data_IF_399837358145
#
_entry.id   IF_399837358145
#
_cell.length_a   1.000
_cell.length_b   1.000
_cell.length_c   1.000
_cell.angle_alpha   90.00
_cell.angle_beta   90.00
_cell.angle_gamma   90.00
#
_symmetry.space_group_name_H-M   'P 1'
#
loop_
_entity.id
_entity.type
_entity.pdbx_description
1 polymer ?
#
# COMPACT_ATOMS: atom_id res chain seq x y z
N UNK A 1 4.90 -13.91 5.34
CA UNK A 1 4.72 -14.15 6.93
C UNK A 1 5.72 -12.96 7.79
N UNK A 2 6.99 -13.06 7.87
CA UNK A 2 8.10 -12.25 8.21
C UNK A 2 7.91 -10.90 8.25
N UNK A 3 7.59 -10.26 7.05
CA UNK A 3 7.39 -8.95 6.09
C UNK A 3 6.37 -8.51 6.87
N UNK A 4 5.20 -9.17 6.69
CA UNK A 4 3.66 -8.83 7.13
C UNK A 4 3.54 -8.59 8.37
N UNK A 5 4.76 -9.51 9.11
CA UNK A 5 4.33 -9.09 10.50
C UNK A 5 4.74 -7.58 11.19
N UNK A 6 5.57 -7.02 10.22
CA UNK A 6 5.95 -5.76 10.46
C UNK A 6 5.01 -4.52 10.62
N UNK A 7 3.78 -4.89 9.36
CA UNK A 7 2.70 -4.04 9.25
C UNK A 7 1.94 -3.65 10.22
N UNK A 8 1.66 -2.22 10.23
CA UNK A 8 0.60 -1.62 11.47
C UNK A 8 -0.51 -1.98 11.39
N UNK A 9 -1.61 -1.54 12.80
CA UNK A 9 -2.63 -1.72 11.91
C UNK A 9 -3.72 -0.86 10.95
N UNK A 10 -3.05 0.27 10.89
CA UNK A 10 -4.01 1.25 10.05
C UNK A 10 -3.57 0.41 8.54
N UNK A 11 -2.53 -0.57 8.61
CA UNK A 11 -2.57 -1.22 7.33
C UNK A 11 -0.92 -0.22 6.48
N UNK A 12 -0.73 0.87 7.02
CA UNK A 12 0.82 1.52 6.25
C UNK A 12 1.60 -0.31 6.51
N UNK A 13 2.89 0.63 6.18
CA UNK A 13 3.95 -0.54 6.42
C UNK A 13 5.00 0.32 6.59
N UNK A 14 6.47 -0.24 7.48
CA UNK A 14 7.71 -0.13 7.69
C UNK A 14 8.25 0.10 6.25
N UNK A 15 9.15 1.27 5.93
CA UNK A 15 9.91 0.72 4.57
C UNK A 15 11.63 0.18 4.45
N UNK A 16 11.34 0.27 5.57
CA UNK A 16 12.79 -0.60 5.30
C UNK A 16 12.12 -2.33 6.44
N UNK A 17 12.01 -3.25 5.95
CA UNK A 17 12.55 -4.45 6.68
C UNK A 17 14.04 -5.32 6.65
N UNK A 18 14.26 -5.41 8.43
CA UNK A 18 15.64 -5.95 8.95
C UNK A 18 15.69 -7.37 8.90
N UNK A 19 16.52 -8.08 8.06
CA UNK A 19 15.88 -9.85 8.23
C UNK A 19 16.53 -10.12 9.46
N UNK A 20 17.80 -9.76 9.70
CA UNK A 20 18.52 -10.42 10.86
C UNK A 20 17.61 -10.54 12.34
N UNK A 21 16.83 -8.82 12.45
CA UNK A 21 16.15 -8.96 13.91
C UNK A 21 14.55 -9.13 13.43
N UNK A 22 13.93 -9.56 11.96
CA UNK A 22 12.93 -9.43 11.90
C UNK A 22 11.84 -8.52 11.94
N UNK A 23 12.36 -7.04 11.78
CA UNK A 23 11.27 -5.73 12.64
C UNK A 23 11.93 -4.77 11.16
N UNK A 24 10.64 -3.85 11.43
CA UNK A 24 11.00 -3.05 10.62
C UNK A 24 12.03 -1.96 11.58
N UNK A 25 12.26 -1.01 10.07
CA UNK A 25 13.39 -0.04 10.91
C UNK A 25 12.57 1.26 11.16
N UNK A 26 12.74 1.56 12.82
CA UNK A 26 11.85 2.62 13.24
C UNK A 26 12.33 3.82 12.99
N UNK A 27 14.10 4.06 12.59
CA UNK A 27 14.35 5.65 12.39
C UNK A 27 13.88 5.90 10.81
N UNK A 28 13.81 5.06 9.90
CA UNK A 28 12.71 5.41 8.86
C UNK A 28 11.41 5.21 8.80
N UNK A 29 10.69 4.66 9.67
CA UNK A 29 9.24 4.63 10.00
C UNK A 29 8.69 4.28 8.32
N UNK A 30 7.32 4.43 8.53
CA UNK A 30 6.21 4.51 7.86
C UNK A 30 5.90 5.58 6.67
N UNK A 31 5.22 5.97 6.18
CA UNK A 31 4.06 6.51 5.46
C UNK A 31 4.61 7.23 3.99
N UNK A 32 4.71 5.89 3.65
CA UNK A 32 5.17 5.31 1.83
C UNK A 32 4.04 4.81 1.59
N UNK A 33 3.48 5.26 0.66
CA UNK A 33 2.11 4.76 -0.19
C UNK A 33 1.87 3.67 -1.01
N UNK A 34 2.95 3.60 -1.84
CA UNK A 34 3.30 2.03 -2.33
C UNK A 34 3.93 0.86 -1.06
N UNK A 35 4.71 0.91 -0.69
CA UNK A 35 5.24 0.30 0.73
C UNK A 35 3.41 -0.84 0.96
N UNK A 36 2.56 -0.51 1.30
CA UNK A 36 1.40 -1.50 1.36
C UNK A 36 1.07 -2.46 0.52
N UNK A 37 1.44 -1.82 -0.46
CA UNK A 37 1.00 -2.72 -2.07
C UNK A 37 1.73 -4.28 -2.57
N UNK A 38 3.20 -3.74 -1.94
CA UNK A 38 4.32 -4.76 -1.94
C UNK A 38 3.99 -5.74 -1.45
N UNK A 39 2.98 -5.74 0.21
CA UNK A 39 2.58 -7.33 0.26
C UNK A 39 1.71 -7.85 -0.57
N UNK A 40 0.70 -7.27 -1.09
CA UNK A 40 -0.10 -7.67 -2.06
C UNK A 40 0.66 -8.39 -3.22
N UNK A 41 1.37 -7.63 -3.73
CA UNK A 41 2.30 -8.29 -4.63
C UNK A 41 3.05 -9.32 -4.60
N UNK A 42 3.79 -9.37 -3.45
CA UNK A 42 4.50 -10.72 -2.88
C UNK A 42 3.95 -11.56 -2.14
N UNK A 43 2.15 -11.36 -2.01
CA UNK A 43 1.42 -12.50 -1.44
C UNK A 43 0.67 -13.56 -2.71
N UNK A 44 0.43 -12.26 -3.97
CA UNK A 44 -0.22 -13.04 -5.17
C UNK A 44 0.99 -13.41 -5.98
N UNK A 45 2.32 -12.58 -6.09
CA UNK A 45 3.39 -13.99 -6.55
C UNK A 45 3.14 -15.47 -5.82
N UNK A 46 3.50 -15.55 -4.75
CA UNK A 46 3.42 -16.71 -3.95
C UNK A 46 2.34 -17.69 -4.15
N UNK A 47 1.16 -16.93 -4.17
CA UNK A 47 -0.14 -18.07 -4.29
C UNK A 47 -0.37 -18.38 -5.70
N UNK A 48 0.26 -17.65 -7.16
CA UNK A 48 0.10 -18.15 -8.68
C UNK A 48 1.45 -19.20 -8.89
N UNK A 49 2.71 -18.97 -7.77
CA UNK A 49 3.62 -19.87 -7.88
C UNK A 49 3.27 -21.19 -7.14
N UNK A 50 2.87 -21.25 -6.38
CA UNK A 50 2.51 -22.34 -5.42
C UNK A 50 1.30 -23.21 -5.00
N UNK A 51 0.05 -22.29 -5.54
CA UNK A 51 -1.23 -22.49 -5.18
C UNK A 51 -1.69 -22.75 -4.07
N UNK A 52 -0.65 -22.18 -3.15
CA UNK A 52 -1.30 -22.34 -1.38
C UNK A 52 -2.09 -21.42 -1.01
N UNK A 53 -3.05 -21.61 -0.77
CA UNK A 53 -4.15 -20.56 -0.27
C UNK A 53 -4.27 -20.71 1.19
N UNK A 54 -3.74 -21.60 1.40
CA UNK A 54 -3.40 -22.32 3.42
C UNK A 54 -2.88 -20.62 3.75
N UNK A 55 -2.12 -19.93 3.75
CA UNK A 55 -1.38 -19.03 3.79
C UNK A 55 -2.12 -18.00 4.41
N UNK A 56 -3.01 -17.66 3.45
CA UNK A 56 -3.74 -16.81 3.75
C UNK A 56 -4.73 -16.90 5.06
N UNK A 57 -4.71 -17.89 5.84
CA UNK A 57 -5.41 -18.07 7.05
C UNK A 57 -4.58 -18.11 8.46
N UNK A 58 -2.81 -18.24 7.83
CA UNK A 58 -1.69 -17.74 9.12
C UNK A 58 -2.40 -16.77 9.94
N UNK A 59 -2.01 -16.73 10.81
CA UNK A 59 -1.98 -15.41 12.09
C UNK A 59 -0.83 -15.10 12.22
N UNK A 60 -0.55 -13.86 12.09
CA UNK A 60 0.35 -12.58 11.57
C UNK A 60 0.23 -11.33 12.28
N UNK A 61 1.18 -11.24 13.31
CA UNK A 61 1.07 -9.99 14.12
C UNK A 61 1.35 -8.98 13.19
N UNK A 62 0.80 -7.57 14.06
CA UNK A 62 0.69 -6.41 13.68
C UNK A 62 1.60 -6.03 14.45
N UNK A 63 2.91 -4.92 13.66
CA UNK A 63 3.73 -4.41 14.51
C UNK A 63 4.86 -5.54 15.22
N UNK A 64 4.63 -6.92 15.19
CA UNK A 64 5.54 -8.22 16.00
C UNK A 64 5.14 -7.58 17.02
N UNK A 65 3.77 -7.41 17.36
CA UNK A 65 3.04 -7.64 18.42
C UNK A 65 1.55 -8.75 18.94
N UNK A 66 2.17 -9.89 19.19
CA UNK A 66 1.65 -10.50 19.31
C UNK A 66 -0.05 -10.92 19.84
N UNK A 67 -0.09 -9.74 20.00
CA UNK A 67 -1.37 -10.00 20.56
C UNK A 67 -2.79 -9.13 19.61
N UNK A 68 -1.90 -8.44 18.86
CA UNK A 68 -2.87 -7.76 17.49
C UNK A 68 -2.64 -8.77 16.31
N UNK A 69 -2.59 -10.33 16.31
CA UNK A 69 -2.28 -10.80 15.28
C UNK A 69 -3.55 -11.00 14.57
N UNK A 70 -4.12 -11.01 13.76
CA UNK A 70 -4.92 -11.49 12.35
C UNK A 70 -4.22 -12.35 11.19
N UNK A 71 -5.27 -13.19 10.87
CA UNK A 71 -4.85 -13.69 9.15
C UNK A 71 -4.32 -12.82 8.04
N UNK A 72 -3.60 -13.58 7.88
CA UNK A 72 -2.35 -12.78 6.66
C UNK A 72 -3.52 -11.71 5.46
N UNK A 73 -4.56 -12.66 4.79
CA UNK A 73 -5.82 -11.91 4.26
C UNK A 73 -6.60 -10.73 4.42
N UNK A 74 -6.77 -10.65 6.00
CA UNK A 74 -6.71 -9.33 6.89
C UNK A 74 -5.33 -8.21 6.51
N UNK A 75 -4.41 -8.25 6.50
CA UNK A 75 -3.18 -7.44 6.15
C UNK A 75 -2.92 -7.16 4.66
N UNK A 76 -3.48 -8.24 3.76
CA UNK A 76 -3.55 -7.99 1.93
C UNK A 76 -5.11 -6.71 2.11
N UNK A 77 -6.19 -6.86 3.03
CA UNK A 77 -7.16 -6.05 3.18
C UNK A 77 -6.64 -4.98 3.51
N UNK A 78 -5.93 -4.78 4.55
CA UNK A 78 -5.54 -3.62 4.96
C UNK A 78 -4.53 -2.83 4.26
N UNK A 79 -3.67 -3.54 3.53
CA UNK A 79 -3.18 -2.91 2.83
C UNK A 79 -3.40 -1.95 1.85
N UNK A 80 -4.75 -3.00 0.45
CA UNK A 80 -5.55 -2.54 0.06
C UNK A 80 -6.57 -1.02 0.55
N UNK A 81 -6.63 -0.84 1.25
CA UNK A 81 -7.68 0.06 2.17
C UNK A 81 -6.81 1.23 2.46
N UNK A 82 -5.40 0.74 2.83
CA UNK A 82 -4.53 2.32 2.86
C UNK A 82 -4.32 2.75 2.02
N UNK A 83 -3.94 2.65 0.77
CA UNK A 83 -3.69 3.08 -0.65
C UNK A 83 -5.09 3.63 -1.08
N UNK A 84 -6.32 3.05 -0.68
CA UNK A 84 -7.34 3.56 -1.29
C UNK A 84 -8.02 4.90 -0.65
N UNK A 85 -7.50 5.10 0.62
CA UNK A 85 -8.42 6.42 1.67
C UNK A 85 -7.22 7.32 1.83
N UNK A 86 -6.20 7.09 1.33
CA UNK A 86 -4.67 7.95 1.24
C UNK A 86 -4.55 8.63 -0.03
N UNK A 87 -5.72 9.53 -0.43
CA UNK A 87 -5.73 10.10 -1.96
C UNK A 87 -5.98 11.78 -1.74
N UNK A 88 -4.92 12.27 -3.21
CA UNK A 88 -4.65 13.49 -3.00
C UNK A 88 -5.76 14.30 -3.90
N UNK A 89 -5.94 15.71 -4.28
CA UNK A 89 -7.40 16.24 -4.91
C UNK A 89 -7.98 15.67 -6.20
N UNK A 90 -6.80 14.78 -7.28
CA UNK A 90 -7.18 14.54 -8.31
C UNK A 90 -7.78 12.89 -8.12
N UNK A 91 -7.89 12.44 -7.40
CA UNK A 91 -8.03 11.11 -6.72
C UNK A 91 -7.00 9.87 -6.81
N UNK A 92 -5.98 10.41 -7.17
CA UNK A 92 -4.53 9.57 -7.29
C UNK A 92 -4.11 9.35 -5.53
N UNK A 93 -3.32 8.23 -5.94
CA UNK A 93 -2.46 8.37 -4.35
C UNK A 93 -1.65 9.65 -3.86
N UNK A 94 -1.65 9.83 -2.74
CA UNK A 94 -0.82 10.17 -2.30
C UNK A 94 0.59 9.88 -2.28
N UNK A 95 1.91 10.64 -2.72
CA UNK A 95 2.89 10.42 -2.48
C UNK A 95 3.22 9.50 -1.38
N UNK A 96 3.08 10.11 0.05
CA UNK A 96 3.07 10.08 1.32
C UNK A 96 4.59 10.39 1.13
N UNK A 97 5.39 10.31 2.10
CA UNK A 97 7.19 10.22 2.03
C UNK A 97 7.57 9.69 1.14
N UNK A 98 8.73 10.59 0.23
CA UNK A 98 8.87 10.09 -0.77
C UNK A 98 10.68 10.43 -1.35
N UNK A 99 11.34 9.90 0.14
CA UNK A 99 13.12 10.28 -0.66
C UNK A 99 13.52 9.04 -1.32
N UNK A 100 12.50 7.60 -1.71
CA UNK A 100 12.91 6.72 -2.35
C UNK A 100 13.20 6.72 -3.86
N UNK A 101 12.40 7.37 -4.77
CA UNK A 101 11.89 7.98 -5.71
C UNK A 101 12.79 9.58 -6.17
N UNK A 102 13.55 9.97 -5.12
CA UNK A 102 14.82 11.24 -5.53
C UNK A 102 13.92 12.60 -6.36
N UNK A 103 13.34 11.83 -7.04
CA UNK A 103 12.75 13.29 -8.19
C UNK A 103 11.45 14.32 -7.76
N UNK A 104 10.81 13.03 -7.07
CA UNK A 104 8.97 13.64 -6.13
C UNK A 104 9.09 14.46 -5.12
N UNK A 105 10.14 14.89 -4.09
CA UNK A 105 10.34 15.10 -3.27
C UNK A 105 9.81 16.66 -3.20
N UNK A 106 9.86 17.23 -4.47
CA UNK A 106 9.64 18.74 -4.33
C UNK A 106 8.06 19.21 -3.83
N UNK A 107 7.36 18.38 -3.74
CA UNK A 107 6.19 19.14 -3.51
C UNK A 107 5.61 18.03 -2.39
N UNK A 108 6.38 16.99 -1.84
CA UNK A 108 5.87 16.52 -0.70
C UNK A 108 5.22 17.26 0.62
N UNK A 109 5.63 17.97 1.02
CA UNK A 109 5.23 19.31 1.81
C UNK A 109 3.94 20.26 1.09
N UNK A 110 3.55 20.18 0.16
CA UNK A 110 2.48 21.31 -0.72
C UNK A 110 1.17 21.09 0.33
N UNK A 111 0.63 22.33 0.34
CA UNK A 111 -0.69 21.86 1.06
C UNK A 111 -2.03 22.59 -0.38
N UNK A 112 -1.33 23.24 -1.44
CA UNK A 112 -1.99 23.70 -2.21
C UNK A 112 -1.37 23.18 -3.56
N UNK A 113 -1.90 22.51 -4.55
CA UNK A 113 -1.96 22.11 -5.90
C UNK A 113 -1.22 23.45 -6.95
N UNK A 114 0.07 22.27 -7.39
CA UNK A 114 0.05 23.97 -8.17
C UNK A 114 1.55 24.18 -7.39
N UNK A 115 1.88 24.31 -6.01
CA UNK A 115 2.76 24.86 -5.23
C UNK A 115 4.05 23.60 -6.01
N UNK A 116 5.34 24.48 -5.99
CA UNK A 116 6.45 23.78 -5.92
C UNK A 116 7.61 24.54 -5.66
N UNK A 117 8.46 23.56 -4.52
CA UNK A 117 9.11 23.94 -3.60
C UNK A 117 10.63 23.03 -3.38
N UNK A 118 11.71 23.05 -3.09
CA UNK A 118 12.32 21.98 -2.66
C UNK A 118 12.31 21.65 -1.40
N UNK A 119 12.39 20.50 -0.65
CA UNK A 119 12.77 19.88 0.69
C UNK A 119 13.98 19.24 0.84
N UNK A 120 14.58 19.11 2.26
CA UNK A 120 15.40 18.67 2.72
C UNK A 120 15.56 17.09 3.19
N UNK A 121 14.39 16.91 3.32
CA UNK A 121 14.46 15.60 4.16
C UNK A 121 12.71 14.92 3.81
N UNK A 122 12.43 14.05 3.80
CA UNK A 122 11.49 12.83 3.94
C UNK A 122 10.26 13.66 4.96
N UNK A 123 9.27 13.54 3.81
CA UNK A 123 7.82 14.48 4.93
C UNK A 123 6.60 14.08 3.77
N UNK A 124 5.41 14.27 4.20
CA UNK A 124 4.44 14.15 3.39
C UNK A 124 3.46 15.39 3.32
N UNK A 125 2.78 15.52 2.37
CA UNK A 125 1.44 16.57 2.27
C UNK A 125 0.26 16.09 1.72
N UNK A 126 -0.73 16.56 2.13
CA UNK A 126 -2.16 16.73 1.68
C UNK A 126 -2.32 16.57 -0.03
N UNK A 127 -1.55 16.88 -0.88
CA UNK A 127 -1.55 17.37 -2.44
C UNK A 127 -0.68 16.74 -3.34
N UNK A 128 0.25 16.17 -3.11
CA UNK A 128 1.50 15.63 -3.89
C UNK A 128 0.69 14.08 -4.79
N UNK A 129 0.94 13.98 -5.53
CA UNK A 129 -0.05 12.67 -5.73
C UNK A 129 0.70 11.85 -6.95
N UNK A 130 0.71 10.38 -6.88
CA UNK A 130 1.60 9.45 -8.00
C UNK A 130 1.33 8.86 -8.88
N UNK A 131 1.24 8.72 -9.89
CA UNK A 131 0.83 8.32 -11.01
C UNK A 131 1.61 6.79 -11.21
N UNK A 132 2.82 6.87 -10.73
CA UNK A 132 3.22 5.35 -10.40
C UNK A 132 2.35 4.72 -9.55
N UNK A 133 2.33 5.19 -8.27
CA UNK A 133 1.38 4.18 -7.15
C UNK A 133 0.42 3.89 -7.71
N UNK A 134 -0.56 5.23 -8.56
CA UNK A 134 -1.91 4.65 -8.60
C UNK A 134 -1.71 3.64 -9.92
N UNK A 135 -0.83 3.12 -10.92
CA UNK A 135 -0.58 1.89 -11.12
C UNK A 135 -0.65 0.87 -10.63
N UNK A 136 0.32 0.90 -10.17
CA UNK A 136 0.60 -0.27 -8.46
C UNK A 136 -0.69 -0.83 -7.98
N UNK A 137 -1.74 0.26 -7.49
CA UNK A 137 -2.81 0.58 -7.53
C UNK A 137 -3.92 -0.60 -8.17
N UNK A 138 -3.81 -0.06 -8.92
CA UNK A 138 -4.63 -0.87 -10.39
C UNK A 138 -4.20 -2.62 -10.84
N UNK A 139 -2.59 -2.34 -10.80
CA UNK A 139 -2.30 -3.71 -10.88
C UNK A 139 -2.07 -4.47 -9.45
N UNK A 140 -2.07 -4.37 -8.57
CA UNK A 140 -1.97 -4.97 -7.22
C UNK A 140 -3.30 -5.14 -6.66
N UNK A 141 -4.71 -4.51 -6.89
CA UNK A 141 -5.84 -4.50 -6.69
C UNK A 141 -7.14 -4.83 -7.48
N UNK A 142 -6.50 -5.40 -8.66
CA UNK A 142 -6.81 -6.40 -9.48
C UNK A 142 -6.65 -7.81 -8.58
N UNK A 143 -5.09 -8.04 -8.23
CA UNK A 143 -4.71 -9.22 -7.64
C UNK A 143 -5.02 -9.27 -6.41
N UNK A 144 -5.63 -8.36 -5.45
CA UNK A 144 -6.37 -8.23 -4.35
C UNK A 144 -7.97 -8.88 -4.40
N UNK A 145 -8.74 -8.31 -5.53
CA UNK A 145 -9.92 -8.70 -6.17
C UNK A 145 -10.11 -10.18 -6.38
N UNK A 146 -9.46 -10.85 -6.95
CA UNK A 146 -9.09 -12.18 -7.47
C UNK A 146 -8.70 -13.21 -6.26
N UNK A 147 -8.19 -12.71 -5.14
CA UNK A 147 -7.44 -13.16 -3.64
C UNK A 147 -9.00 -13.25 -3.31
N UNK A 148 -9.30 -12.39 -3.12
CA UNK A 148 -10.94 -11.99 -2.38
C UNK A 148 -12.01 -13.33 -2.63
N UNK A 149 -11.87 -12.96 -4.26
CA UNK A 149 -13.01 -13.75 -4.60
C UNK A 149 -12.70 -15.44 -4.99
N UNK A 150 -11.77 -15.56 -4.63
CA UNK A 150 -10.87 -16.58 -4.54
C UNK A 150 -11.24 -17.97 -3.29
N UNK A 151 -11.22 -17.05 -2.54
CA UNK A 151 -11.66 -17.31 -1.14
C UNK A 151 -13.07 -17.25 -0.72
N UNK A 152 -13.99 -16.58 -1.85
CA UNK A 152 -15.78 -15.98 -1.30
C UNK A 152 -15.50 -14.89 -1.09
N UNK A 153 -14.94 -14.00 -0.67
CA UNK A 153 -14.85 -12.76 0.15
C UNK A 153 -15.52 -11.52 -1.37
N UNK A 154 -16.97 -12.24 -1.38
CA UNK A 154 -17.49 -11.11 -2.53
C UNK A 154 -17.40 -9.94 -2.17
N UNK A 155 -17.83 -9.50 -1.42
CA UNK A 155 -17.93 -7.95 -1.14
C UNK A 155 -16.79 -7.58 -1.07
N UNK A 156 -15.35 -8.10 -0.84
CA UNK A 156 -13.72 -7.42 -0.76
C UNK A 156 -13.57 -7.22 -2.31
N UNK A 157 -13.78 -8.49 -3.30
CA UNK A 157 -13.73 -8.83 -4.40
C UNK A 157 -14.14 -7.36 -5.39
N UNK A 158 -15.94 -7.08 -5.05
CA UNK A 158 -16.30 -5.95 -5.72
C UNK A 158 -16.32 -4.55 -5.75
N UNK A 159 -15.79 -4.10 -3.87
CA UNK A 159 -14.88 -3.27 -3.66
C UNK A 159 -13.61 -2.58 -4.21
N UNK A 160 -13.13 -3.85 -3.79
CA UNK A 160 -11.96 -3.61 -4.93
C UNK A 160 -11.61 -3.58 -6.24
N UNK A 161 -12.72 -4.17 -7.21
CA UNK A 161 -13.00 -4.09 -8.54
C UNK A 161 -13.24 -2.34 -8.80
N UNK A 162 -14.33 -1.57 -8.05
CA UNK A 162 -14.66 -0.65 -8.42
C UNK A 162 -13.48 0.00 -8.10
N UNK A 163 -12.88 0.06 -6.60
CA UNK A 163 -11.79 1.25 -6.56
C UNK A 163 -10.29 1.03 -7.62
N UNK A 164 -10.42 0.03 -7.77
CA UNK A 164 -9.57 0.26 -8.78
C UNK A 164 -10.01 0.71 -10.73
N UNK A 165 -11.20 0.56 -10.67
CA UNK A 165 -11.99 1.30 -12.23
C UNK A 165 -11.51 2.93 -11.75
N UNK A 166 -12.29 3.43 -10.12
CA UNK A 166 -11.92 4.57 -10.24
C UNK A 166 -10.62 5.56 -10.27
N UNK A 167 -10.03 4.39 -9.95
CA UNK A 167 -7.70 4.92 -9.88
C UNK A 167 -7.50 5.16 -11.62
N UNK A 168 -8.00 3.60 -11.89
CA UNK A 168 -7.53 3.74 -13.30
C UNK A 168 -8.22 4.98 -14.28
N UNK A 169 -9.62 5.32 -13.66
CA UNK A 169 -10.32 6.32 -14.71
C UNK A 169 -9.28 7.62 -13.75
N UNK A 170 -9.29 7.77 -12.91
CA UNK A 170 -8.57 9.07 -12.28
C UNK A 170 -7.28 9.23 -13.05
N UNK A 171 -6.32 8.15 -13.26
CA UNK A 171 -5.29 8.29 -14.67
C UNK A 171 -5.74 8.69 -15.19
N UNK A 172 -6.48 8.76 -16.28
CA UNK A 172 -7.15 9.05 -17.39
C UNK A 172 -7.22 10.01 -17.36
N UNK A 173 -7.81 10.62 -16.26
CA UNK A 173 -8.52 12.15 -16.44
C UNK A 173 -7.41 13.52 -16.04
N UNK A 174 -6.72 12.76 -14.81
CA UNK A 174 -5.45 13.72 -14.31
C UNK A 174 -4.02 13.58 -14.55
N UNK A 175 -4.09 12.58 -14.94
CA UNK A 175 -2.53 11.90 -14.46
C UNK A 175 -1.27 11.89 -16.05
N UNK A 176 -2.36 12.82 -17.19
CA UNK A 176 -1.33 13.00 -18.41
C UNK A 176 -0.73 14.69 -18.35
#
# INVERSE_FOLDING_TARGET
IDIASTQFEDGSAYHQYQPLTKKGNLDIGSGFNDDPLWLIAAVSAYLKETGDFSILNEMVDFDNQKEKAAPLYEHLHRSFEYTATHLGPHKLPLIGRADWNDCLNLNCFSTEPGESFQTTGPSEGPVAESVFIAGMFVKYGKEFAEISRHIGDTAAAERAEKEVDQMYQAVLDAGW
#
